data_IF_648410670379
#
_entry.id   IF_648410670379
#
_cell.length_a   1.000
_cell.length_b   1.000
_cell.length_c   1.000
_cell.angle_alpha   90.00
_cell.angle_beta   90.00
_cell.angle_gamma   90.00
#
_symmetry.space_group_name_H-M   'P 1'
#
loop_
_entity.id
_entity.type
_entity.pdbx_description
1 polymer ?
#
# COMPACT_ATOMS: atom_id res chain seq x y z
N UNK A 1 -14.06 -6.99 -2.07
CA UNK A 1 -12.92 -5.68 -2.04
C UNK A 1 -13.33 -4.57 -1.58
N UNK A 2 -12.29 -3.95 -0.94
CA UNK A 2 -12.77 -2.43 -0.39
C UNK A 2 -11.85 -1.73 -1.22
N UNK A 3 -12.18 0.22 -1.44
CA UNK A 3 -11.80 0.37 -2.27
C UNK A 3 -11.44 1.89 -1.08
N UNK A 4 -10.09 2.00 -0.97
CA UNK A 4 -9.40 3.41 0.02
C UNK A 4 -9.07 4.71 -1.27
N UNK A 5 -9.37 5.57 -0.96
CA UNK A 5 -9.06 6.97 -1.65
C UNK A 5 -8.57 7.89 -0.86
N UNK A 6 -7.53 8.16 -1.03
CA UNK A 6 -6.81 9.25 -0.65
C UNK A 6 -5.64 10.49 -1.45
N UNK A 7 -5.72 11.02 -0.72
CA UNK A 7 -4.43 12.59 -1.14
C UNK A 7 -3.68 12.08 -0.33
N UNK A 8 -2.03 12.01 -1.41
CA UNK A 8 -0.86 11.84 -0.62
C UNK A 8 0.30 13.01 -1.06
N UNK A 9 1.43 13.11 -0.57
CA UNK A 9 2.43 13.78 -0.48
C UNK A 9 3.53 13.08 -0.71
N UNK A 10 4.75 13.23 -1.33
CA UNK A 10 5.74 12.97 -1.25
C UNK A 10 6.02 12.79 0.45
N UNK A 11 6.55 11.51 0.86
CA UNK A 11 6.76 11.36 2.31
C UNK A 11 6.01 10.41 2.65
N UNK A 12 4.69 10.67 2.14
CA UNK A 12 3.73 9.83 3.09
C UNK A 12 3.53 8.13 2.37
N UNK A 13 3.50 7.56 3.50
CA UNK A 13 3.81 5.98 3.63
C UNK A 13 2.29 5.32 4.11
N UNK A 14 1.57 4.35 2.61
CA UNK A 14 0.20 3.73 3.01
C UNK A 14 0.61 2.33 3.23
N UNK A 15 0.46 1.74 4.56
CA UNK A 15 0.43 0.53 5.14
C UNK A 15 -1.03 0.04 4.83
N UNK A 16 -0.74 -1.24 4.30
CA UNK A 16 -2.18 -2.28 4.37
C UNK A 16 -1.33 -3.36 5.56
N UNK A 17 -2.26 -3.75 6.41
CA UNK A 17 -1.95 -5.04 7.53
C UNK A 17 -3.47 -5.49 7.48
N UNK A 18 -3.49 -6.84 7.61
CA UNK A 18 -3.79 -8.07 8.17
C UNK A 18 -4.87 -7.06 9.30
N UNK A 19 -6.01 -7.21 9.61
CA UNK A 19 -7.10 -7.29 10.69
C UNK A 19 -6.94 -8.61 11.37
N UNK A 20 -7.39 -8.00 12.51
CA UNK A 20 -7.77 -9.32 13.71
C UNK A 20 -8.38 -9.96 13.61
N UNK A 21 -8.23 -11.40 13.67
CA UNK A 21 -8.80 -12.93 13.15
C UNK A 21 -8.96 -13.59 11.70
N UNK A 22 -7.78 -12.65 11.35
CA UNK A 22 -7.41 -13.51 9.82
C UNK A 22 -6.68 -14.21 10.12
N UNK A 23 -6.29 -15.20 9.86
CA UNK A 23 -5.07 -16.15 9.54
C UNK A 23 -4.20 -15.73 8.40
N UNK A 24 -2.78 -15.88 8.22
CA UNK A 24 -1.99 -15.62 7.31
C UNK A 24 -2.14 -16.49 6.44
N UNK A 25 -2.26 -17.57 6.59
CA UNK A 25 -2.98 -18.84 5.25
C UNK A 25 -4.23 -18.24 4.63
N UNK A 26 -5.20 -17.68 5.53
CA UNK A 26 -6.15 -16.83 4.78
C UNK A 26 -5.88 -15.55 3.95
N UNK A 27 -4.96 -14.77 4.47
CA UNK A 27 -4.90 -13.87 4.19
C UNK A 27 -4.33 -14.15 2.76
N UNK A 28 -2.97 -15.13 2.78
CA UNK A 28 -2.37 -15.20 1.70
C UNK A 28 -3.10 -15.91 0.60
N UNK A 29 -4.27 -16.89 0.87
CA UNK A 29 -5.04 -17.27 -0.44
C UNK A 29 -5.91 -16.47 -1.02
N UNK A 30 -6.20 -15.13 0.01
CA UNK A 30 -7.11 -13.67 -0.47
C UNK A 30 -6.55 -13.48 -1.64
N UNK A 31 -5.13 -13.30 -0.67
CA UNK A 31 -4.07 -12.21 -1.63
C UNK A 31 -3.70 -12.93 -3.65
N UNK A 32 -3.53 -14.37 -3.24
CA UNK A 32 -3.83 -15.12 -4.35
C UNK A 32 -4.64 -15.08 -5.34
N UNK A 33 -6.21 -15.17 -4.77
CA UNK A 33 -7.35 -14.85 -5.70
C UNK A 33 -7.58 -13.60 -6.00
N UNK A 34 -7.20 -12.89 -5.21
CA UNK A 34 -8.25 -11.54 -5.45
C UNK A 34 -6.95 -10.19 -5.87
N UNK A 35 -5.37 -10.44 -5.28
CA UNK A 35 -4.52 -9.27 -5.30
C UNK A 35 -4.98 -8.26 -4.46
N UNK A 36 -3.91 -6.79 -4.74
CA UNK A 36 -4.69 -5.81 -4.22
C UNK A 36 -3.64 -4.94 -5.82
N UNK A 37 -4.71 -4.24 -6.05
CA UNK A 37 -4.45 -2.68 -6.93
C UNK A 37 -4.35 -1.96 -6.09
N UNK A 38 -3.38 -0.98 -7.17
CA UNK A 38 -2.51 0.45 -6.80
C UNK A 38 -2.61 1.09 -7.77
N UNK A 39 -3.91 1.86 -7.66
CA UNK A 39 -3.95 3.05 -8.89
C UNK A 39 -3.99 4.44 -7.98
N UNK A 40 -2.81 5.19 -9.12
CA UNK A 40 -2.35 6.71 -9.40
C UNK A 40 -3.00 7.65 -9.88
N UNK A 41 -3.58 8.61 -9.34
CA UNK A 41 -3.78 9.97 -10.26
C UNK A 41 -2.78 10.92 -10.54
N UNK A 42 -3.22 11.34 -11.34
CA UNK A 42 -2.15 13.05 -11.69
C UNK A 42 -1.52 13.37 -10.38
N UNK A 43 -0.31 13.75 -10.60
CA UNK A 43 0.57 14.87 -9.52
C UNK A 43 0.07 15.98 -10.01
N UNK A 44 -0.15 16.73 -8.44
CA UNK A 44 -0.33 18.22 -8.82
C UNK A 44 -0.59 18.75 -7.44
N UNK A 45 0.53 19.64 -7.43
CA UNK A 45 0.92 20.52 -6.96
C UNK A 45 1.95 19.92 -5.43
N UNK A 46 2.85 18.75 -5.88
CA UNK A 46 3.13 17.89 -5.13
C UNK A 46 2.73 16.32 -4.50
N UNK A 47 1.11 16.51 -4.73
CA UNK A 47 0.11 15.93 -4.27
C UNK A 47 -0.28 15.20 -5.33
N UNK A 48 -0.72 13.78 -5.02
CA UNK A 48 -1.64 12.64 -5.86
C UNK A 48 -2.90 11.99 -5.04
N UNK A 49 -3.38 11.74 -5.93
CA UNK A 49 -4.57 10.97 -4.78
C UNK A 49 -4.22 9.35 -5.57
N UNK A 50 -4.08 8.89 -4.73
CA UNK A 50 -3.85 7.30 -4.46
C UNK A 50 -4.89 6.54 -4.19
N UNK A 51 -5.40 5.43 -5.07
CA UNK A 51 -6.59 4.77 -4.82
C UNK A 51 -6.23 3.08 -4.23
N UNK A 52 -6.52 2.01 -3.81
CA UNK A 52 -6.25 0.98 -3.15
C UNK A 52 -7.51 0.27 -3.22
N UNK A 53 -7.40 -0.45 -4.08
CA UNK A 53 -8.51 -1.93 -3.66
C UNK A 53 -7.78 -3.13 -2.69
N UNK A 54 -8.12 -3.51 -2.14
CA UNK A 54 -7.49 -4.58 -1.33
C UNK A 54 -8.87 -5.34 -0.91
N UNK A 55 -8.69 -6.82 -0.32
CA UNK A 55 -9.49 -7.90 0.48
C UNK A 55 -9.76 -6.84 1.62
N UNK A 56 -11.24 -7.00 1.95
CA UNK A 56 -11.60 -6.50 3.20
C UNK A 56 -10.87 -6.75 4.29
N UNK A 57 -10.32 -7.74 4.19
CA UNK A 57 -9.54 -8.90 5.63
C UNK A 57 -7.84 -7.79 5.75
N UNK A 58 -7.82 -6.96 4.84
CA UNK A 58 -7.14 -5.72 4.97
C UNK A 58 -7.71 -4.03 5.40
N UNK A 59 -7.12 -3.79 6.26
CA UNK A 59 -6.50 -2.39 7.14
C UNK A 59 -5.93 -1.42 6.79
N UNK A 60 -6.29 -0.27 5.88
CA UNK A 60 -5.78 0.68 5.50
C UNK A 60 -5.07 1.90 6.62
N UNK A 61 -3.76 1.58 6.68
CA UNK A 61 -2.75 2.67 7.85
C UNK A 61 -2.13 3.56 7.06
N UNK A 62 -2.27 5.06 7.36
CA UNK A 62 -1.66 6.19 6.69
C UNK A 62 -0.50 6.67 7.70
N UNK A 63 1.04 6.69 7.39
CA UNK A 63 1.81 6.85 8.26
C UNK A 63 2.67 7.94 7.51
N UNK A 64 3.08 9.17 8.04
CA UNK A 64 3.86 10.42 7.68
C UNK A 64 5.30 9.60 8.23
N UNK A 65 5.86 8.96 7.62
CA UNK A 65 7.38 8.65 8.05
C UNK A 65 8.12 10.28 7.98
N UNK A 66 8.90 10.39 9.07
CA UNK A 66 9.84 11.78 9.24
C UNK A 66 10.81 12.03 8.77
N UNK A 67 11.19 10.22 8.32
CA UNK A 67 12.50 10.20 6.91
C UNK A 67 11.73 9.44 6.01
N UNK A 68 11.59 9.77 4.76
CA UNK A 68 11.38 8.83 3.65
C UNK A 68 12.95 8.12 3.27
N UNK A 69 13.15 6.69 3.29
CA UNK A 69 14.08 6.17 2.81
C UNK A 69 13.91 5.68 1.35
N UNK A 70 14.30 5.89 0.58
CA UNK A 70 14.04 4.81 -0.91
C UNK A 70 14.10 3.90 -0.85
N UNK A 71 13.10 3.09 -1.02
CA UNK A 71 12.87 1.76 -1.87
C UNK A 71 13.64 1.32 -2.36
N UNK A 72 14.22 1.97 -3.17
CA UNK A 72 14.89 1.27 -4.78
C UNK A 72 15.59 0.47 -4.02
N UNK A 73 16.26 0.31 -2.96
CA UNK A 73 17.42 -0.76 -2.69
C UNK A 73 16.86 -2.09 -2.85
N UNK A 74 15.23 -2.42 -2.46
CA UNK A 74 14.71 -3.38 -2.45
C UNK A 74 14.20 -3.67 -3.83
N UNK A 75 14.42 -3.03 -4.96
CA UNK A 75 13.90 -3.38 -5.96
C UNK A 75 14.99 -4.17 -7.26
N UNK A 76 16.35 -3.82 -6.69
CA UNK A 76 17.54 -4.60 -7.33
C UNK A 76 18.67 -4.88 -6.45
N UNK A 77 18.05 -6.25 -5.99
CA UNK A 77 18.82 -6.77 -4.58
C UNK A 77 20.66 -7.04 -5.20
N UNK A 78 20.94 -6.99 -6.34
CA UNK A 78 22.06 -7.53 -7.11
C UNK A 78 22.86 -6.86 -7.66
N UNK A 79 23.24 -5.83 -6.89
CA UNK A 79 24.51 -4.64 -7.32
C UNK A 79 25.20 -4.49 -6.33
N UNK A 80 25.79 -5.60 -5.89
CA UNK A 80 27.27 -5.45 -4.85
C UNK A 80 28.33 -6.54 -5.07
#
# INVERSE_FOLDING_TARGET
MQLHIAVRKEGDVVRLKAMDGFSDAEVARMLRSNGIEIILGPMEGGRSRICIRAPRSLSLKVERLRRCQSTESYLYPDKT
#
